data_IF_701650745721
#
_entry.id   IF_701650745721
#
_cell.length_a   1.000
_cell.length_b   1.000
_cell.length_c   1.000
_cell.angle_alpha   90.00
_cell.angle_beta   90.00
_cell.angle_gamma   90.00
#
_symmetry.space_group_name_H-M   'P 1'
#
loop_
_entity.id
_entity.type
_entity.pdbx_description
1 polymer ?
#
# COMPACT_ATOMS: atom_id res chain seq x y z
N UNK A 1 -10.16 10.86 -27.95
CA UNK A 1 -9.98 9.39 -27.97
C UNK A 1 -10.44 9.38 -26.40
N UNK A 2 -11.27 8.03 -26.47
CA UNK A 2 -11.68 8.00 -25.21
C UNK A 2 -10.48 7.04 -24.04
N UNK A 3 -10.86 7.60 -22.55
CA UNK A 3 -9.90 7.33 -21.96
C UNK A 3 -10.34 5.87 -21.57
N UNK A 4 -9.82 4.49 -21.51
CA UNK A 4 -10.35 3.65 -21.20
C UNK A 4 -10.68 3.36 -20.16
N UNK A 5 -11.98 2.90 -19.82
CA UNK A 5 -12.18 2.51 -18.16
C UNK A 5 -11.56 1.61 -16.85
N UNK A 6 -10.41 0.83 -18.14
CA UNK A 6 -9.49 -0.12 -16.98
C UNK A 6 -8.68 0.95 -16.87
N UNK A 7 -8.26 1.67 -17.18
CA UNK A 7 -7.00 3.33 -16.57
C UNK A 7 -7.85 3.40 -15.22
N UNK A 8 -8.97 3.49 -14.87
CA UNK A 8 -9.66 3.88 -13.72
C UNK A 8 -10.31 2.93 -12.55
N UNK A 9 -9.35 1.59 -12.75
CA UNK A 9 -9.12 0.65 -11.14
C UNK A 9 -8.18 1.02 -10.17
N UNK A 10 -8.67 2.42 -9.89
CA UNK A 10 -8.27 3.09 -8.68
C UNK A 10 -7.90 2.40 -7.47
N UNK A 11 -6.85 2.38 -6.63
CA UNK A 11 -5.87 1.91 -5.59
C UNK A 11 -6.07 0.29 -5.62
N UNK A 12 -5.19 -0.36 -6.86
CA UNK A 12 -4.95 -1.79 -6.42
C UNK A 12 -3.76 -1.85 -6.26
N UNK A 13 -2.84 -2.40 -5.46
CA UNK A 13 -1.36 -2.77 -5.18
C UNK A 13 -0.51 -2.51 -6.13
N UNK A 14 0.60 -1.42 -6.41
CA UNK A 14 1.45 -1.34 -7.11
C UNK A 14 2.55 -2.80 -7.93
N UNK A 15 2.31 -3.88 -6.76
CA UNK A 15 3.04 -4.69 -7.39
C UNK A 15 2.59 -5.99 -8.09
N UNK A 16 0.81 -6.39 -6.85
CA UNK A 16 0.32 -7.58 -7.65
C UNK A 16 -0.81 -7.13 -8.12
N UNK A 17 -1.39 -5.68 -8.24
CA UNK A 17 -2.50 -5.46 -8.67
C UNK A 17 -3.95 -5.64 -8.02
N UNK A 18 -3.70 -6.49 -6.41
CA UNK A 18 -4.41 -6.76 -5.88
C UNK A 18 -5.41 -5.74 -4.93
N UNK A 19 -6.43 -6.15 -4.52
CA UNK A 19 -7.15 -5.20 -3.07
C UNK A 19 -5.91 -4.69 -2.09
N UNK A 20 -6.13 -3.33 -2.13
CA UNK A 20 -5.49 -2.57 -0.40
C UNK A 20 -6.56 -2.44 0.15
N UNK A 21 -6.58 -2.50 1.73
CA UNK A 21 -7.12 -2.22 2.70
C UNK A 21 -6.89 -1.19 3.72
N UNK A 22 -6.92 -0.06 4.32
CA UNK A 22 -6.40 0.59 5.49
C UNK A 22 -6.37 -0.16 6.55
N UNK A 23 -5.36 -0.24 7.12
CA UNK A 23 -4.80 -0.47 8.67
C UNK A 23 -4.34 0.56 9.74
N UNK A 24 -4.50 0.50 10.87
CA UNK A 24 -4.06 1.01 11.84
C UNK A 24 -4.33 2.32 11.61
N UNK A 25 -5.91 2.65 11.79
CA UNK A 25 -6.56 3.74 11.71
C UNK A 25 -6.09 4.61 10.26
N UNK A 26 -6.30 3.91 9.78
CA UNK A 26 -5.59 4.66 7.77
C UNK A 26 -4.12 4.89 7.61
N UNK A 27 -3.33 5.10 8.58
CA UNK A 27 -2.06 5.14 8.57
C UNK A 27 -1.44 4.29 8.08
N UNK A 28 -1.94 2.66 7.80
CA UNK A 28 -1.20 2.06 6.11
C UNK A 28 -2.25 1.58 5.36
N UNK A 29 -1.70 0.94 4.13
CA UNK A 29 -3.16 0.44 3.28
C UNK A 29 -2.20 -1.18 3.17
N UNK A 30 -3.01 -2.04 4.00
CA UNK A 30 -2.55 -3.51 3.35
C UNK A 30 -2.77 -3.98 2.34
N UNK A 31 -1.84 -4.98 1.45
CA UNK A 31 -2.13 -6.09 1.00
C UNK A 31 -2.48 -6.68 0.83
N UNK A 32 -3.58 -7.82 0.75
CA UNK A 32 -3.77 -9.26 1.44
C UNK A 32 -3.12 -9.96 0.67
N UNK A 33 -2.97 -9.85 -0.56
CA UNK A 33 -2.35 -10.84 -1.52
C UNK A 33 -1.08 -10.91 -1.58
N UNK A 34 -0.36 -10.05 -1.61
CA UNK A 34 1.18 -9.43 -1.04
C UNK A 34 1.46 -9.87 0.11
N UNK A 35 0.90 -9.38 1.09
CA UNK A 35 1.38 -9.35 2.77
C UNK A 35 2.40 -8.14 2.66
N UNK A 36 2.23 -7.01 1.95
CA UNK A 36 2.82 -5.88 2.32
C UNK A 36 1.78 -4.73 2.72
N UNK A 37 2.21 -3.95 3.54
CA UNK A 37 1.66 -2.20 3.95
C UNK A 37 2.16 -1.30 3.53
N UNK A 38 1.32 -0.40 3.25
CA UNK A 38 1.96 0.73 2.59
C UNK A 38 2.11 2.07 3.17
N UNK A 39 2.93 2.83 3.67
CA UNK A 39 2.67 3.86 4.92
C UNK A 39 1.37 4.64 4.35
N UNK A 40 0.94 5.25 5.06
CA UNK A 40 0.16 6.81 4.59
C UNK A 40 1.11 8.36 5.24
N UNK A 41 1.08 9.07 4.23
CA UNK A 41 2.04 10.11 5.18
C UNK A 41 1.26 11.59 4.89
N UNK A 42 1.19 12.39 5.48
CA UNK A 42 0.38 13.73 5.16
C UNK A 42 -1.16 13.08 4.64
N UNK A 43 -1.92 12.29 5.26
CA UNK A 43 -2.91 11.88 4.17
C UNK A 43 -2.90 11.35 2.90
N UNK A 44 -1.44 11.31 2.51
CA UNK A 44 -1.31 10.41 0.83
C UNK A 44 -0.87 9.23 1.02
N UNK A 45 -1.63 8.02 0.34
CA UNK A 45 -0.78 6.79 0.37
C UNK A 45 0.93 6.68 -0.45
N UNK A 46 1.76 6.05 -0.22
CA UNK A 46 3.31 6.08 -0.24
C UNK A 46 3.15 5.01 -1.14
N UNK A 47 2.22 4.77 -2.69
CA UNK A 47 2.25 3.38 -2.95
C UNK A 47 3.48 3.14 -3.88
N UNK A 48 4.54 3.33 -3.21
CA UNK A 48 6.00 2.65 -3.68
C UNK A 48 6.39 1.62 -3.57
N UNK A 49 6.68 0.63 -4.01
CA UNK A 49 7.66 -0.70 -3.84
C UNK A 49 8.40 -0.63 -2.67
N UNK A 50 9.47 0.31 -2.82
CA UNK A 50 10.56 0.51 -1.92
C UNK A 50 10.31 0.81 -0.59
N UNK A 51 8.99 1.68 -0.11
CA UNK A 51 8.41 2.31 0.77
C UNK A 51 7.60 0.73 1.96
N UNK A 52 7.30 0.09 0.78
CA UNK A 52 6.75 -0.83 1.26
C UNK A 52 6.94 -1.91 2.17
N UNK A 53 6.81 -2.51 3.40
CA UNK A 53 7.15 -3.42 4.68
C UNK A 53 6.12 -4.40 4.81
N UNK A 54 6.53 -5.60 5.11
CA UNK A 54 5.74 -6.96 5.14
C UNK A 54 4.84 -6.22 6.31
N UNK A 55 3.65 -6.88 6.66
CA UNK A 55 2.64 -6.70 7.94
C UNK A 55 2.91 -7.27 8.60
N UNK A 56 4.10 -8.50 8.69
CA UNK A 56 4.68 -9.05 10.28
C UNK A 56 5.85 -7.79 10.94
N UNK A 57 6.32 -7.19 10.12
CA UNK A 57 7.67 -5.55 10.40
C UNK A 57 6.63 -4.85 10.78
N UNK A 58 5.48 -4.29 9.97
CA UNK A 58 4.52 -3.07 10.59
C UNK A 58 4.01 -3.55 11.94
N UNK A 59 3.61 -4.57 12.02
CA UNK A 59 2.86 -5.11 13.52
C UNK A 59 3.70 -4.86 14.63
N UNK A 60 5.48 -5.40 14.49
CA UNK A 60 6.07 -5.19 15.33
C UNK A 60 6.76 -3.60 15.13
N UNK A 61 6.09 -2.91 14.95
CA UNK A 61 6.70 -1.70 15.04
C UNK A 61 7.69 -1.47 14.16
N UNK A 62 8.29 -1.98 13.90
CA UNK A 62 9.43 -1.68 12.16
C UNK A 62 8.75 -1.12 11.44
N UNK A 63 8.28 0.02 11.19
CA UNK A 63 7.68 0.53 10.07
C UNK A 63 8.65 1.41 9.73
N UNK A 64 9.54 1.42 9.80
CA UNK A 64 11.05 2.27 8.70
C UNK A 64 11.33 1.03 7.97
N UNK A 65 12.09 0.89 7.29
CA UNK A 65 13.49 0.07 6.40
C UNK A 65 14.53 1.34 6.99
N UNK A 66 14.92 1.22 7.91
CA UNK A 66 15.99 2.32 8.49
C UNK A 66 17.26 1.44 7.01
N UNK A 67 17.62 2.46 6.64
CA UNK A 67 18.55 2.77 5.64
C UNK A 67 20.20 2.74 6.99
#
# INVERSE_FOLDING_TARGET
MALNPELLSLLACPVCRGDVEPVDNETGLECAACGLVYPVRDAIPIMLPEEAVRKEDWERGQRKKSR
#
